data_IF_433602797382
#
_entry.id   IF_433602797382
#
_cell.length_a   1.000
_cell.length_b   1.000
_cell.length_c   1.000
_cell.angle_alpha   90.00
_cell.angle_beta   90.00
_cell.angle_gamma   90.00
#
_symmetry.space_group_name_H-M   'P 1'
#
loop_
_entity.id
_entity.type
_entity.pdbx_description
1 polymer ?
#
# COMPACT_ATOMS: atom_id res chain seq x y z
N UNK A 1 0.17 29.74 8.18
CA UNK A 1 0.72 29.46 7.83
C UNK A 1 0.59 27.94 6.93
N UNK A 2 1.67 28.36 5.68
CA UNK A 2 1.25 27.85 4.66
C UNK A 2 2.25 26.30 5.09
N UNK A 3 1.59 25.48 5.07
CA UNK A 3 1.72 23.91 4.93
C UNK A 3 2.61 23.48 3.80
N UNK A 4 3.49 23.52 3.95
CA UNK A 4 4.52 23.24 2.31
C UNK A 4 4.37 21.68 2.39
N UNK A 5 3.58 21.25 1.60
CA UNK A 5 3.71 19.90 1.54
C UNK A 5 4.66 19.39 0.12
N UNK A 6 5.61 19.00 0.23
CA UNK A 6 6.59 17.97 -0.67
C UNK A 6 5.72 16.88 -1.37
N UNK A 7 5.51 16.94 -2.60
CA UNK A 7 5.42 15.66 -3.14
C UNK A 7 6.13 14.80 -4.41
N UNK A 8 7.24 14.26 -3.65
CA UNK A 8 8.09 13.77 -5.03
C UNK A 8 7.43 12.60 -6.09
N UNK A 9 7.60 13.49 -7.32
CA UNK A 9 7.06 12.33 -8.42
C UNK A 9 6.90 11.40 -8.30
N UNK A 10 8.04 10.72 -7.60
CA UNK A 10 8.23 9.00 -7.92
C UNK A 10 7.82 8.48 -7.15
N UNK A 11 6.21 9.10 -6.22
CA UNK A 11 5.65 8.41 -5.44
C UNK A 11 4.34 8.18 -6.25
N UNK A 12 4.15 8.98 -7.18
CA UNK A 12 2.52 9.21 -7.82
C UNK A 12 3.17 7.59 -8.62
N UNK A 13 2.09 7.29 -9.16
CA UNK A 13 1.45 6.01 -10.07
C UNK A 13 -0.10 6.39 -10.34
N UNK A 14 -0.01 5.57 -12.12
CA UNK A 14 -1.19 5.83 -12.36
C UNK A 14 -1.85 4.47 -13.20
N UNK A 15 -3.18 4.13 -12.51
CA UNK A 15 -3.69 3.26 -13.11
C UNK A 15 -4.66 3.73 -14.00
N UNK A 16 -4.98 3.59 -14.98
CA UNK A 16 -6.47 3.57 -15.70
C UNK A 16 -6.60 4.94 -15.62
N UNK A 17 -7.74 5.30 -14.99
CA UNK A 17 -7.80 7.14 -14.34
C UNK A 17 -7.96 7.69 -13.09
N UNK A 18 -6.83 6.58 -12.49
CA UNK A 18 -6.57 6.91 -11.23
C UNK A 18 -4.73 7.43 -10.97
N UNK A 19 -4.92 8.33 -10.19
CA UNK A 19 -3.85 9.27 -9.50
C UNK A 19 -3.19 8.53 -8.24
N UNK A 20 -2.73 8.03 -8.17
CA UNK A 20 -2.40 7.00 -6.48
C UNK A 20 -0.79 7.93 -5.98
N UNK A 21 -1.07 8.64 -4.78
CA UNK A 21 0.37 9.14 -4.38
C UNK A 21 0.22 9.54 -3.07
N UNK A 22 1.73 9.06 -2.11
CA UNK A 22 2.15 9.17 -0.73
C UNK A 22 1.90 10.49 -0.92
N UNK A 23 1.13 11.13 0.35
CA UNK A 23 1.40 12.78 1.22
C UNK A 23 2.00 12.07 2.90
N UNK A 24 3.14 13.23 3.19
CA UNK A 24 3.10 13.24 4.36
C UNK A 24 2.63 14.76 5.10
N UNK A 25 2.26 14.72 6.19
CA UNK A 25 1.18 15.75 6.51
C UNK A 25 1.56 16.12 7.87
N UNK A 26 2.84 16.61 8.07
CA UNK A 26 3.20 16.69 10.00
C UNK A 26 3.92 15.17 9.41
N UNK A 27 3.58 14.60 11.03
CA UNK A 27 4.35 12.92 11.20
C UNK A 27 3.53 11.95 10.42
N UNK A 28 1.95 12.05 9.71
CA UNK A 28 1.41 11.04 9.50
C UNK A 28 1.51 11.34 8.02
N UNK A 29 1.35 9.96 7.43
CA UNK A 29 1.41 9.75 6.31
C UNK A 29 0.47 8.98 5.65
N UNK A 30 -0.02 9.60 4.38
CA UNK A 30 -1.21 8.98 3.83
C UNK A 30 -1.08 8.56 2.39
N UNK A 31 -2.22 7.61 1.68
CA UNK A 31 -2.28 6.92 0.47
C UNK A 31 -3.42 8.24 0.01
N UNK A 32 -3.23 8.58 -1.16
CA UNK A 32 -4.39 9.80 -1.50
C UNK A 32 -4.34 9.37 -3.00
N UNK A 33 -5.95 9.03 -3.43
CA UNK A 33 -6.13 8.72 -4.73
C UNK A 33 -7.32 9.37 -5.35
N UNK A 34 -6.75 9.67 -6.42
CA UNK A 34 -7.50 10.76 -7.14
C UNK A 34 -8.22 10.21 -8.20
N UNK A 35 -9.18 10.38 -8.52
CA UNK A 35 -10.59 10.15 -9.66
C UNK A 35 -10.10 11.46 -10.89
N UNK A 36 -9.61 10.65 -11.96
CA UNK A 36 -9.44 11.31 -12.90
C UNK A 36 -10.83 11.88 -13.55
N UNK A 37 -11.39 11.27 -13.68
CA UNK A 37 -13.33 11.07 -14.54
C UNK A 37 -14.01 11.74 -13.29
N UNK A 38 -14.24 11.82 -12.23
CA UNK A 38 -15.04 12.31 -11.69
C UNK A 38 -14.30 13.63 -10.65
N UNK A 39 -13.13 13.68 -10.66
CA UNK A 39 -12.50 14.63 -10.22
C UNK A 39 -12.94 14.75 -8.56
N UNK A 40 -12.73 13.66 -8.23
CA UNK A 40 -12.95 14.02 -7.16
C UNK A 40 -11.39 12.97 -6.38
N UNK A 41 -11.64 13.43 -4.88
CA UNK A 41 -10.20 12.69 -4.04
C UNK A 41 -10.72 12.13 -2.85
N UNK A 42 -10.24 10.89 -2.66
CA UNK A 42 -9.84 10.34 -1.46
C UNK A 42 -8.57 10.37 -0.69
N UNK A 43 -8.19 10.76 0.59
CA UNK A 43 -7.00 10.08 1.05
C UNK A 43 -7.40 9.25 2.55
N UNK A 44 -6.70 8.37 2.50
CA UNK A 44 -6.91 7.56 3.43
C UNK A 44 -5.50 7.65 4.70
N UNK A 45 -5.56 8.18 5.76
CA UNK A 45 -4.96 8.10 6.61
C UNK A 45 -4.23 6.53 6.61
N UNK A 46 -2.81 6.63 6.64
CA UNK A 46 -2.47 4.99 6.43
C UNK A 46 -2.56 4.98 8.09
N UNK A 47 -3.16 4.05 8.16
CA UNK A 47 -3.77 2.68 9.61
C UNK A 47 -2.38 2.02 9.09
N UNK A 48 -1.97 1.85 10.11
CA UNK A 48 -0.49 1.23 11.05
C UNK A 48 -1.05 -0.31 10.33
N UNK A 49 -1.97 -0.33 10.06
CA UNK A 49 -2.27 -2.18 10.04
C UNK A 49 -1.19 -2.84 8.86
N UNK A 50 -0.86 -1.95 7.73
CA UNK A 50 -0.17 -2.51 6.89
C UNK A 50 1.41 -1.66 6.87
N UNK A 51 2.49 -2.58 7.00
CA UNK A 51 3.45 -2.18 6.95
C UNK A 51 3.86 -0.92 5.64
N UNK A 52 3.25 0.04 5.32
CA UNK A 52 3.55 1.12 4.92
C UNK A 52 4.69 1.82 5.21
N UNK A 53 5.28 1.72 5.94
CA UNK A 53 6.46 2.67 6.25
C UNK A 53 7.61 3.27 5.85
N UNK A 54 7.23 2.50 4.34
CA UNK A 54 8.41 2.62 3.13
C UNK A 54 7.79 2.39 1.55
N UNK A 55 6.27 2.69 1.52
CA UNK A 55 5.38 2.49 0.25
C UNK A 55 6.39 3.58 -0.35
N UNK A 56 7.23 3.19 -0.94
CA UNK A 56 7.30 3.58 -2.71
C UNK A 56 6.42 3.07 -3.47
N UNK A 57 5.71 3.81 -4.02
CA UNK A 57 4.57 3.38 -5.39
C UNK A 57 5.59 3.72 -6.57
N UNK A 58 5.97 1.82 -6.75
CA UNK A 58 6.81 1.89 -7.78
C UNK A 58 6.58 1.87 -9.40
N UNK A 59 5.61 1.52 -9.45
CA UNK A 59 4.67 1.54 -10.52
C UNK A 59 3.44 0.76 -10.61
N UNK A 60 2.94 1.14 -12.12
CA UNK A 60 1.70 0.43 -12.25
C UNK A 60 1.89 -0.28 -12.99
N UNK A 61 0.62 -1.43 -12.96
CA UNK A 61 0.83 -2.81 -14.28
C UNK A 61 -0.76 -2.88 -14.71
N UNK A 62 -1.21 -2.29 -15.77
CA UNK A 62 -2.38 -2.38 -16.32
C UNK A 62 -3.41 -1.38 -15.44
N UNK A 63 -4.18 -1.77 -14.63
CA UNK A 63 -5.05 -1.60 -14.03
C UNK A 63 -4.65 -1.69 -12.33
N UNK A 64 -3.50 -2.61 -11.60
CA UNK A 64 -2.86 -2.31 -10.56
C UNK A 64 -2.10 -1.76 -10.36
N UNK A 65 -1.93 -1.47 -8.86
CA UNK A 65 -0.78 -0.79 -8.10
C UNK A 65 0.24 -1.72 -7.63
N UNK A 66 1.52 -1.65 -7.86
CA UNK A 66 2.34 -2.94 -7.81
C UNK A 66 3.19 -1.98 -6.37
N UNK A 67 3.48 -3.16 -5.18
CA UNK A 67 3.70 -3.00 -4.43
C UNK A 67 5.33 -3.77 -4.38
N UNK A 68 6.54 -3.35 -3.89
CA UNK A 68 7.90 -4.21 -3.79
C UNK A 68 8.38 -4.39 -2.70
N UNK A 69 8.46 -5.53 -1.45
CA UNK A 69 8.88 -5.48 -0.44
C UNK A 69 9.90 -6.96 -0.69
N UNK A 70 11.08 -6.18 0.11
CA UNK A 70 12.31 -6.98 0.19
C UNK A 70 11.88 -8.39 0.65
N UNK A 71 12.45 -9.57 0.45
CA UNK A 71 11.80 -10.61 1.31
C UNK A 71 12.57 -10.79 2.79
N UNK A 72 13.68 -10.21 2.97
CA UNK A 72 14.11 -10.42 4.22
C UNK A 72 13.54 -9.08 5.09
N UNK A 73 13.27 -8.01 4.78
CA UNK A 73 12.41 -6.96 5.26
C UNK A 73 10.59 -7.38 5.73
N UNK A 74 10.46 -8.00 4.92
CA UNK A 74 9.14 -8.90 4.91
C UNK A 74 9.00 -9.79 6.16
N UNK A 75 9.69 -10.49 5.86
CA UNK A 75 10.01 -11.71 7.11
C UNK A 75 10.31 -10.73 8.47
N UNK A 76 11.45 -9.97 8.25
CA UNK A 76 11.68 -8.90 10.14
C UNK A 76 10.17 -8.56 9.99
N UNK A 77 9.23 -7.87 9.33
CA UNK A 77 7.81 -7.19 10.07
C UNK A 77 6.62 -8.01 10.13
N UNK A 78 7.48 -9.95 10.04
CA UNK A 78 5.79 -10.84 9.92
C UNK A 78 5.09 -10.94 11.00
N UNK A 79 6.02 -10.19 12.48
CA UNK A 79 5.04 -10.39 13.60
C UNK A 79 4.50 -9.29 13.88
N UNK A 80 5.06 -7.89 13.56
CA UNK A 80 4.36 -6.62 13.41
C UNK A 80 3.04 -7.08 12.26
N UNK A 81 3.04 -7.50 10.87
CA UNK A 81 2.11 -7.58 10.03
C UNK A 81 0.60 -8.14 10.98
N UNK A 82 1.14 -9.54 11.20
CA UNK A 82 -0.22 -10.44 11.59
C UNK A 82 -0.86 -10.07 13.10
N UNK A 83 -0.39 -9.07 14.24
CA UNK A 83 -0.52 -8.07 14.98
C UNK A 83 -1.18 -7.18 14.24
N UNK A 84 -1.55 -6.53 13.17
CA UNK A 84 -1.71 -5.43 12.87
C UNK A 84 -3.21 -6.30 12.19
N UNK A 85 -3.43 -7.19 11.03
CA UNK A 85 -4.81 -8.12 10.41
C UNK A 85 -5.33 -8.54 11.87
N UNK A 86 -4.78 -8.56 12.82
CA UNK A 86 -5.66 -9.12 14.22
C UNK A 86 -5.94 -7.77 14.96
N UNK A 87 -5.64 -6.58 14.88
CA UNK A 87 -6.20 -5.35 15.71
C UNK A 87 -6.96 -4.63 15.01
N UNK A 88 -6.81 -4.78 13.50
CA UNK A 88 -8.06 -3.97 12.37
C UNK A 88 -8.41 -5.27 11.79
N UNK A 89 -9.53 -6.33 11.80
CA UNK A 89 -9.78 -7.15 11.19
C UNK A 89 -11.20 -6.29 10.12
N UNK A 90 -11.71 -4.94 9.91
CA UNK A 90 -12.52 -4.41 9.55
C UNK A 90 -11.19 -3.94 8.50
N UNK A 91 -10.19 -4.06 8.54
CA UNK A 91 -9.30 -3.08 7.15
C UNK A 91 -9.12 -3.91 5.96
N UNK A 92 -9.24 -5.60 6.23
CA UNK A 92 -9.31 -6.47 5.09
C UNK A 92 -10.32 -7.49 5.35
N UNK A 93 -10.38 -8.49 4.10
CA UNK A 93 -11.72 -9.24 3.77
C UNK A 93 -10.47 -10.40 4.18
N UNK A 94 -11.19 -11.27 4.78
CA UNK A 94 -10.79 -12.30 5.59
C UNK A 94 -9.90 -13.11 4.91
N UNK A 95 -10.43 -13.36 3.59
CA UNK A 95 -9.36 -14.33 2.15
C UNK A 95 -8.13 -13.18 2.29
N UNK A 96 -8.24 -11.84 1.98
CA UNK A 96 -6.83 -11.62 2.00
C UNK A 96 -6.05 -11.58 3.06
N UNK A 97 -6.10 -11.79 3.95
CA UNK A 97 -5.70 -11.97 4.99
C UNK A 97 -4.70 -13.32 5.35
N UNK A 98 -6.19 -14.13 5.45
CA UNK A 98 -5.37 -15.53 4.91
C UNK A 98 -4.27 -16.03 3.66
N UNK A 99 -4.74 -14.92 2.63
CA UNK A 99 -3.45 -14.99 1.31
C UNK A 99 -2.12 -14.23 1.88
N UNK A 100 -2.23 -13.40 2.75
CA UNK A 100 -1.31 -12.73 3.11
C UNK A 100 -0.19 -14.12 4.16
N UNK A 101 -0.98 -14.46 4.82
CA UNK A 101 -0.70 -15.23 5.98
C UNK A 101 0.13 -16.97 5.57
N UNK A 102 -0.47 -17.27 3.77
CA UNK A 102 0.16 -18.32 3.46
C UNK A 102 1.54 -17.62 2.92
N UNK A 103 1.56 -16.21 1.90
CA UNK A 103 2.51 -15.94 1.39
C UNK A 103 3.89 -15.84 2.31
N UNK A 104 3.30 -15.41 4.13
CA UNK A 104 4.59 -14.84 4.83
C UNK A 104 5.05 -16.73 5.37
N UNK A 105 4.33 -17.21 5.31
CA UNK A 105 4.85 -18.83 5.66
C UNK A 105 5.74 -19.56 4.45
N UNK A 106 5.79 -18.79 3.46
CA UNK A 106 6.35 -19.57 2.16
C UNK A 106 7.65 -18.87 2.04
N UNK A 107 7.77 -17.45 1.93
CA UNK A 107 8.63 -16.99 2.08
C UNK A 107 10.25 -17.30 2.55
N UNK A 108 11.15 -17.10 1.93
CA UNK A 108 12.15 -17.48 2.50
C UNK A 108 12.99 -15.89 2.35
N UNK A 109 14.45 -15.83 3.17
CA UNK A 109 15.27 -14.12 3.62
C UNK A 109 15.78 -14.25 2.20
N UNK A 110 16.65 -15.68 1.05
CA UNK A 110 17.03 -15.10 0.34
C UNK A 110 16.52 -14.84 -0.96
N UNK A 111 15.04 -15.31 -1.35
CA UNK A 111 13.92 -15.23 -2.15
C UNK A 111 14.17 -13.97 -2.73
N UNK A 112 13.53 -13.25 -4.06
CA UNK A 112 13.37 -12.30 -4.99
C UNK A 112 12.16 -11.64 -3.83
N UNK A 113 13.02 -10.02 -4.00
CA UNK A 113 11.49 -9.20 -3.66
C UNK A 113 9.57 -10.38 -3.82
N UNK A 114 9.21 -9.76 -2.54
CA UNK A 114 7.77 -9.95 -2.89
C UNK A 114 6.64 -8.86 -3.69
N UNK A 115 5.97 -9.17 -4.83
CA UNK A 115 5.43 -8.33 -5.31
C UNK A 115 4.00 -8.55 -4.66
N UNK A 116 2.98 -7.50 -4.75
CA UNK A 116 1.63 -6.76 -4.05
C UNK A 116 1.29 -6.31 -5.07
N UNK A 117 -0.04 -6.91 -5.09
CA UNK A 117 -0.49 -6.11 -6.98
C UNK A 117 -1.96 -5.53 -5.81
N UNK A 118 -2.51 -4.74 -6.02
CA UNK A 118 -3.72 -3.85 -5.78
C UNK A 118 -4.68 -3.24 -6.02
N UNK A 119 -5.74 -3.31 -6.51
CA UNK A 119 -6.83 -3.21 -7.76
C UNK A 119 -8.20 -2.01 -6.53
N UNK A 120 -8.82 -1.25 -7.16
CA UNK A 120 -9.72 -0.63 -6.36
C UNK A 120 -10.85 -1.71 -6.56
N UNK A 121 -11.64 -2.08 -5.38
CA UNK A 121 -12.96 -3.15 -5.84
C UNK A 121 -13.69 -2.25 -6.15
N UNK A 122 -14.89 -3.24 -7.14
CA UNK A 122 -15.48 -1.86 -8.08
C UNK A 122 -15.57 -1.87 -9.62
N UNK A 123 -13.99 -2.27 -9.95
CA UNK A 123 -14.23 -2.66 -10.99
C UNK A 123 -13.98 -3.95 -11.62
N UNK A 124 -14.49 -4.15 -12.45
CA UNK A 124 -15.16 -5.47 -13.24
C UNK A 124 -15.31 -5.36 -14.56
#
# INVERSE_FOLDING_TARGET
MKNKYILFPEYISHAEDYLFFCVQLGVKSYTVIYDVREQTTVAAEKISAFPFENISLKFSQGDRIVHVKDAYSLLASRSFLLEQFSKYPEALEASVVQRYEEVLSTVKEEDNPVLFLFRLKGKE
#
